data_IF_631095052137
#
_entry.id   IF_631095052137
#
_cell.length_a   1.000
_cell.length_b   1.000
_cell.length_c   1.000
_cell.angle_alpha   90.00
_cell.angle_beta   90.00
_cell.angle_gamma   90.00
#
_symmetry.space_group_name_H-M   'P 1'
#
loop_
_entity.id
_entity.type
_entity.pdbx_description
1 polymer ?
#
# COMPACT_ATOMS: atom_id res chain seq x y z
N UNK A 1 6.40 -10.37 14.33
CA UNK A 1 6.37 -9.59 14.09
C UNK A 1 5.11 -9.28 12.90
N UNK A 2 4.91 -8.22 12.90
CA UNK A 2 4.41 -8.24 11.38
C UNK A 2 4.56 -7.87 10.36
N UNK A 3 4.26 -8.04 8.90
CA UNK A 3 5.18 -8.19 7.89
C UNK A 3 4.16 -6.71 7.70
N UNK A 4 5.45 -6.01 7.08
CA UNK A 4 4.56 -4.21 6.58
C UNK A 4 4.84 -4.38 5.06
N UNK A 5 3.05 -3.98 5.15
CA UNK A 5 3.04 -4.09 3.39
C UNK A 5 2.33 -2.32 3.08
N UNK A 6 2.64 -1.62 1.82
CA UNK A 6 2.80 -0.69 1.64
C UNK A 6 1.63 -0.84 0.33
N UNK A 7 0.55 -0.03 0.04
CA UNK A 7 -0.51 -0.79 -0.78
C UNK A 7 -0.62 0.70 -1.65
N UNK A 8 -0.12 0.91 -2.83
CA UNK A 8 -0.03 2.60 -3.37
C UNK A 8 -1.10 1.88 -4.44
N UNK A 9 -2.23 2.69 -4.40
CA UNK A 9 -3.78 2.89 -4.58
C UNK A 9 -4.55 4.10 -4.93
N UNK A 10 -4.56 4.60 -6.45
CA UNK A 10 -5.30 5.90 -5.99
C UNK A 10 -6.94 6.15 -6.30
N UNK A 11 -7.75 4.61 -5.95
CA UNK A 11 -9.21 4.43 -5.90
C UNK A 11 -8.84 4.26 -4.69
N UNK A 12 -9.20 5.16 -3.49
CA UNK A 12 -9.59 4.65 -1.90
C UNK A 12 -10.73 3.72 -1.27
N UNK A 13 -11.23 3.18 -2.46
CA UNK A 13 -12.55 2.16 -1.72
C UNK A 13 -11.84 1.03 -2.04
N UNK A 14 -10.99 0.66 -2.84
CA UNK A 14 -10.34 -0.71 -3.23
C UNK A 14 -8.88 -0.49 -2.34
N UNK A 15 -8.08 0.58 -1.93
CA UNK A 15 -7.67 0.57 -1.15
C UNK A 15 -7.68 0.42 0.32
N UNK A 16 -8.97 0.65 0.99
CA UNK A 16 -9.37 0.27 2.03
C UNK A 16 -10.01 -1.06 2.04
N UNK A 17 -10.59 -1.82 1.20
CA UNK A 17 -10.75 -3.11 0.95
C UNK A 17 -9.23 -3.96 1.13
N UNK A 18 -8.60 -3.62 0.43
CA UNK A 18 -7.34 -4.37 0.44
C UNK A 18 -6.65 -4.09 1.92
N UNK A 19 -6.20 -3.22 2.50
CA UNK A 19 -5.52 -2.73 3.46
C UNK A 19 -6.83 -3.91 4.75
N UNK A 20 -8.19 -3.24 5.27
CA UNK A 20 -8.87 -4.37 6.03
C UNK A 20 -8.73 -6.11 5.84
N UNK A 21 -8.17 -6.65 4.57
CA UNK A 21 -8.31 -7.75 4.27
C UNK A 21 -7.08 -8.47 4.85
N UNK A 22 -5.93 -7.33 4.23
CA UNK A 22 -4.54 -7.56 4.96
C UNK A 22 -4.09 -7.47 6.14
N UNK A 23 -4.80 -6.72 6.85
CA UNK A 23 -4.76 -6.40 8.42
C UNK A 23 -5.49 -7.71 9.29
N UNK A 24 -6.12 -8.34 8.79
CA UNK A 24 -7.34 -9.21 9.38
C UNK A 24 -6.57 -10.30 9.16
N UNK A 25 -5.55 -10.53 8.26
CA UNK A 25 -4.36 -11.79 8.02
C UNK A 25 -3.26 -11.28 8.60
N UNK A 26 -2.72 -10.13 9.80
CA UNK A 26 -1.89 -9.89 10.45
C UNK A 26 -0.98 -9.16 9.93
N UNK A 27 -1.21 -8.59 8.69
CA UNK A 27 -0.74 -7.85 8.00
C UNK A 27 -0.13 -6.13 8.93
N UNK A 28 0.92 -5.30 8.91
CA UNK A 28 0.71 -4.01 9.21
C UNK A 28 1.03 -3.32 7.76
N UNK A 29 -0.55 -2.51 7.58
CA UNK A 29 -0.32 -1.65 6.57
C UNK A 29 -0.38 -0.47 5.80
N UNK A 30 0.16 0.05 5.16
CA UNK A 30 0.23 1.64 4.95
C UNK A 30 -0.06 1.83 3.15
N UNK A 31 -0.92 2.59 3.40
CA UNK A 31 -2.07 3.19 2.08
C UNK A 31 -0.69 4.26 1.37
N UNK A 32 -0.87 4.27 0.29
CA UNK A 32 -0.45 5.68 -0.57
C UNK A 32 -0.99 5.89 -1.22
N UNK A 33 -1.42 7.21 -1.47
CA UNK A 33 -2.66 7.26 -3.03
C UNK A 33 -2.17 7.72 -4.17
N UNK A 34 -0.96 7.78 -4.11
CA UNK A 34 -0.26 7.60 -5.25
C UNK A 34 1.21 7.47 -5.15
N UNK A 35 1.60 7.56 -6.65
CA UNK A 35 3.08 7.37 -6.50
C UNK A 35 3.85 7.99 -5.78
N UNK A 36 4.16 9.25 -5.86
CA UNK A 36 4.84 10.27 -5.06
C UNK A 36 4.67 10.06 -3.58
N UNK A 37 3.79 9.82 -2.69
CA UNK A 37 3.38 9.58 -1.85
C UNK A 37 4.03 8.05 -1.36
N UNK A 38 3.59 7.22 -2.48
CA UNK A 38 4.33 6.14 -2.47
C UNK A 38 5.76 5.71 -2.31
N UNK A 39 6.52 6.17 -3.12
CA UNK A 39 8.03 6.15 -2.64
C UNK A 39 8.41 6.83 -1.38
N UNK A 40 7.62 8.02 -0.70
CA UNK A 40 7.95 8.75 -0.05
C UNK A 40 7.41 8.04 1.21
N UNK A 41 6.88 7.27 1.38
CA UNK A 41 6.51 5.95 2.35
C UNK A 41 7.24 5.15 2.47
N UNK A 42 7.78 4.30 1.12
CA UNK A 42 8.87 3.45 1.01
C UNK A 42 9.66 3.55 1.46
N UNK A 43 10.56 4.80 1.70
CA UNK A 43 11.37 5.67 1.81
C UNK A 43 11.51 5.35 3.41
N UNK A 44 10.53 6.21 4.35
CA UNK A 44 9.95 5.92 5.51
C UNK A 44 9.90 5.20 6.56
N UNK A 45 9.53 3.95 6.07
CA UNK A 45 8.80 3.13 6.58
C UNK A 45 9.68 1.55 6.03
N UNK A 46 10.12 1.85 4.70
CA UNK A 46 10.86 0.44 4.21
C UNK A 46 10.24 -0.76 4.68
N UNK A 47 8.97 -0.75 3.43
CA UNK A 47 7.90 -1.80 3.54
C UNK A 47 8.91 -3.27 3.44
N UNK A 48 8.23 -4.47 3.65
CA UNK A 48 8.68 -5.22 3.45
C UNK A 48 8.07 -5.87 1.95
N UNK A 49 7.01 -5.18 1.80
CA UNK A 49 6.24 -5.92 0.23
C UNK A 49 5.51 -4.25 -0.15
N UNK A 50 5.27 -3.96 -1.66
CA UNK A 50 4.80 -3.35 -1.84
C UNK A 50 3.75 -3.64 -2.79
N UNK A 51 2.33 -3.27 -2.70
CA UNK A 51 1.22 -3.56 -3.89
C UNK A 51 1.09 -2.43 -4.49
N UNK A 52 1.06 -2.56 -5.49
CA UNK A 52 0.74 -1.67 -6.57
C UNK A 52 -0.17 -2.10 -8.51
N UNK A 53 -1.31 -1.09 -7.87
CA UNK A 53 -2.23 -1.01 -8.56
C UNK A 53 -1.66 -1.00 -9.99
N UNK A 54 -1.95 -2.20 -10.76
CA UNK A 54 -1.23 -2.29 -11.87
C UNK A 54 -2.37 -1.74 -13.15
N UNK A 55 -3.62 -1.26 -12.47
CA UNK A 55 -4.72 -0.04 -13.54
C UNK A 55 -3.82 1.10 -13.37
N UNK A 56 -3.10 1.60 -12.62
CA UNK A 56 -2.87 2.96 -12.51
C UNK A 56 -2.16 3.51 -13.64
N UNK A 57 -2.06 4.64 -14.80
CA UNK A 57 -1.41 4.84 -15.66
C UNK A 57 -0.21 5.27 -15.24
N UNK A 58 0.67 4.46 -15.71
CA UNK A 58 2.18 4.55 -15.62
C UNK A 58 2.37 5.75 -16.72
N UNK A 59 3.12 6.78 -16.08
CA UNK A 59 3.96 8.11 -16.72
C UNK A 59 4.99 7.65 -17.28
#
# INVERSE_FOLDING_TARGET
>A
MAVSVLIVEDDRNIAELLQMYLEKEGYAVTVAGDGGQGLAKFRAIKPDLVLLDVMMPVM
#
